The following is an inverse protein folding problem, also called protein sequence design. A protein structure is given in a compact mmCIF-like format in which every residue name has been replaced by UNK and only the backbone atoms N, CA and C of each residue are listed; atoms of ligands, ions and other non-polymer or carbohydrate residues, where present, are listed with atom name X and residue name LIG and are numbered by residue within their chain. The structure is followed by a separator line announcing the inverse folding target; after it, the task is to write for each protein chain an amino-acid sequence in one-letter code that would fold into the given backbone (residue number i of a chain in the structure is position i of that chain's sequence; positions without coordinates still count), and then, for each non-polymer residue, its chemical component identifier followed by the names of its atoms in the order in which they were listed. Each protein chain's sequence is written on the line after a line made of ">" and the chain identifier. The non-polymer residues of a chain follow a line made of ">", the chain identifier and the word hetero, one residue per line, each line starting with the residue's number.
data_IF_467602506531
#
_entry.id   IF_467602506531
#
_cell.length_a   1.000
_cell.length_b   1.000
_cell.length_c   1.000
_cell.angle_alpha   90.00
_cell.angle_beta   90.00
_cell.angle_gamma   90.00
#
_symmetry.space_group_name_H-M   'P 1'
#
loop_
_entity.id
_entity.type
_entity.pdbx_description
1 polymer ?
#
# COMPACT_ATOMS: atom_id res chain seq x y z
N UNK A 1 -33.74 50.29 26.88
CA UNK A 1 -32.36 49.71 27.61
C UNK A 1 -32.53 47.91 27.02
N UNK A 2 -33.91 47.10 26.95
CA UNK A 2 -33.86 45.72 26.90
C UNK A 2 -33.59 45.40 25.14
N UNK A 3 -33.60 46.30 23.91
CA UNK A 3 -33.26 46.32 22.85
C UNK A 3 -31.46 45.98 22.69
N UNK A 4 -31.08 47.45 23.01
CA UNK A 4 -29.67 47.81 23.05
C UNK A 4 -29.11 46.39 23.82
N UNK A 5 -29.35 45.38 24.64
CA UNK A 5 -28.57 44.12 25.29
C UNK A 5 -28.83 43.15 24.31
N UNK A 6 -30.06 43.05 23.56
CA UNK A 6 -30.30 41.86 22.60
C UNK A 6 -29.59 41.61 21.30
N UNK A 7 -29.54 43.12 21.01
CA UNK A 7 -28.26 43.30 19.60
C UNK A 7 -27.34 43.41 19.89
N UNK A 8 -26.84 43.55 21.24
CA UNK A 8 -24.96 43.70 21.81
C UNK A 8 -24.63 41.46 21.74
N UNK A 9 -26.15 40.86 22.51
CA UNK A 9 -25.85 39.65 22.18
C UNK A 9 -25.70 38.79 21.02
N UNK A 10 -26.61 39.29 20.39
CA UNK A 10 -26.53 38.64 18.97
C UNK A 10 -25.50 38.96 17.75
N UNK A 11 -24.97 40.12 17.80
CA UNK A 11 -23.48 40.53 17.52
C UNK A 11 -22.58 39.68 17.67
N UNK A 12 -22.17 39.13 19.42
CA UNK A 12 -21.11 38.69 20.09
C UNK A 12 -21.02 37.26 19.78
N UNK A 13 -22.53 36.52 19.50
CA UNK A 13 -22.57 35.42 19.10
C UNK A 13 -22.21 35.59 17.46
N UNK A 14 -22.52 36.28 16.90
CA UNK A 14 -21.98 36.14 15.31
C UNK A 14 -21.00 36.05 15.61
N UNK A 15 -20.30 36.77 16.28
CA UNK A 15 -18.29 36.78 15.95
C UNK A 15 -17.98 35.69 16.80
N UNK A 16 -18.49 34.97 17.82
CA UNK A 16 -17.93 34.06 18.12
C UNK A 16 -18.06 32.41 17.46
N UNK A 17 -19.77 32.45 16.62
CA UNK A 17 -19.71 31.41 15.43
C UNK A 17 -18.67 31.64 14.82
N UNK A 18 -18.75 33.04 14.12
CA UNK A 18 -17.64 33.01 12.61
C UNK A 18 -16.42 33.00 12.76
N UNK A 19 -15.75 33.06 14.15
CA UNK A 19 -14.71 32.64 14.54
C UNK A 19 -14.26 31.26 14.69
N UNK A 20 -15.70 30.83 15.26
CA UNK A 20 -15.42 28.97 15.62
C UNK A 20 -15.32 28.31 14.11
N UNK A 21 -16.08 28.67 13.14
CA UNK A 21 -16.26 28.01 11.89
C UNK A 21 -14.83 28.84 10.70
N UNK A 22 -14.10 29.73 11.31
CA UNK A 22 -13.00 30.17 10.62
C UNK A 22 -11.63 29.30 11.35
N UNK A 23 -12.04 29.14 12.57
CA UNK A 23 -10.40 28.11 12.92
C UNK A 23 -10.88 27.19 12.53
N UNK A 24 -12.00 26.68 12.45
CA UNK A 24 -12.33 24.86 11.83
C UNK A 24 -11.86 24.88 10.49
N UNK A 25 -12.34 25.88 9.89
CA UNK A 25 -12.22 25.45 8.14
C UNK A 25 -10.58 25.99 7.97
N UNK A 26 -9.80 26.80 9.19
CA UNK A 26 -8.24 26.99 8.56
C UNK A 26 -7.64 25.69 9.40
N UNK A 27 -8.09 24.80 10.61
CA UNK A 27 -7.43 23.18 10.76
C UNK A 27 -7.94 22.81 9.36
N UNK A 28 -9.10 22.23 9.00
CA UNK A 28 -9.29 21.34 7.59
C UNK A 28 -8.30 21.67 6.73
N UNK A 29 -8.01 22.52 6.54
CA UNK A 29 -7.36 23.21 5.21
C UNK A 29 -5.67 22.81 5.85
N UNK A 30 -5.24 23.07 6.79
CA UNK A 30 -3.97 22.29 7.00
C UNK A 30 -3.68 21.14 6.68
N UNK A 31 -4.98 20.30 7.41
CA UNK A 31 -5.01 18.40 7.80
C UNK A 31 -5.13 18.38 6.12
N UNK A 32 -5.81 18.68 5.05
CA UNK A 32 -5.99 18.78 3.65
C UNK A 32 -4.34 19.00 2.98
N UNK A 33 -4.12 20.39 3.50
CA UNK A 33 -2.07 20.26 2.87
C UNK A 33 -1.14 19.64 3.11
N UNK A 34 -1.33 18.59 4.97
CA UNK A 34 -0.60 17.83 5.21
C UNK A 34 -0.51 16.48 4.77
N UNK A 35 -2.12 16.20 4.08
CA UNK A 35 -2.44 14.90 3.34
C UNK A 35 -1.86 14.83 2.18
N UNK A 36 -2.12 15.94 1.15
CA UNK A 36 -1.24 16.15 -0.23
C UNK A 36 0.03 16.01 -0.18
N UNK A 37 0.74 16.26 1.24
CA UNK A 37 2.24 16.36 0.92
C UNK A 37 2.94 14.96 1.52
N UNK A 38 2.15 14.22 2.28
CA UNK A 38 2.41 12.76 2.88
C UNK A 38 3.17 12.00 1.69
N UNK A 39 4.56 11.65 1.74
CA UNK A 39 5.20 10.72 0.29
C UNK A 39 4.14 9.00 0.80
N UNK A 40 3.96 9.23 -0.77
CA UNK A 40 3.22 7.67 -1.01
C UNK A 40 3.59 6.66 -1.01
N UNK A 41 5.27 7.09 -0.85
CA UNK A 41 5.93 5.61 -0.68
C UNK A 41 6.65 5.26 -1.68
N UNK A 42 5.62 5.63 -3.26
CA UNK A 42 5.90 5.29 -4.67
C UNK A 42 5.80 6.87 -4.92
N UNK A 43 6.18 6.71 -6.47
CA UNK A 43 6.48 7.78 -7.47
C UNK A 43 5.12 8.13 -8.68
N UNK A 44 4.09 8.34 -8.44
CA UNK A 44 3.06 8.41 -8.98
C UNK A 44 3.22 9.09 -10.69
N UNK A 45 4.23 10.15 -10.58
CA UNK A 45 4.89 10.78 -12.15
C UNK A 45 5.05 9.26 -13.23
N UNK A 46 4.27 9.80 -14.16
CA UNK A 46 5.00 9.05 -15.47
C UNK A 46 4.69 7.75 -15.10
N UNK A 47 3.60 7.15 -14.39
CA UNK A 47 3.09 5.86 -13.81
C UNK A 47 1.61 5.56 -14.70
N UNK A 48 1.22 4.91 -15.62
CA UNK A 48 0.15 4.60 -16.08
C UNK A 48 -0.22 3.20 -15.70
N UNK A 49 -1.97 3.60 -15.53
CA UNK A 49 -1.92 2.30 -14.83
C UNK A 49 -3.58 1.59 -15.38
N UNK A 50 -4.04 0.62 -15.58
CA UNK A 50 -4.81 0.03 -16.80
C UNK A 50 -5.20 -1.50 -15.74
N UNK A 51 -6.66 -1.41 -15.43
CA UNK A 51 -7.42 -2.39 -14.90
C UNK A 51 -7.74 -3.62 -15.73
N UNK A 52 -7.39 -5.10 -15.62
CA UNK A 52 -7.57 -5.75 -16.49
C UNK A 52 -8.20 -7.09 -15.68
N UNK A 53 -9.37 -7.48 -16.59
CA UNK A 53 -10.00 -8.37 -16.20
C UNK A 53 -10.23 -9.54 -17.03
N UNK A 54 -9.38 -10.84 -16.52
CA UNK A 54 -9.92 -12.02 -16.64
C UNK A 54 -10.85 -13.01 -16.59
N UNK A 55 -11.47 -13.39 -17.73
CA UNK A 55 -12.66 -15.22 -16.91
C UNK A 55 -11.86 -15.48 -15.54
N UNK A 56 -12.68 -15.82 -14.39
CA UNK A 56 -12.62 -16.21 -13.11
C UNK A 56 -11.71 -18.14 -13.83
N UNK A 57 -10.45 -18.42 -13.44
CA UNK A 57 -10.21 -19.78 -13.65
C UNK A 57 -10.83 -20.90 -13.05
N UNK A 58 -11.62 -21.64 -13.94
CA UNK A 58 -12.58 -22.41 -12.90
C UNK A 58 -11.31 -24.39 -13.12
N UNK A 59 -10.21 -24.36 -13.40
CA UNK A 59 -8.89 -25.43 -13.48
C UNK A 59 -8.07 -25.29 -13.59
N UNK A 60 -7.12 -25.56 -13.72
CA UNK A 60 -5.35 -25.80 -13.72
C UNK A 60 -5.56 -25.16 -15.32
N UNK A 61 -5.64 -26.02 -16.71
CA UNK A 61 -5.62 -25.40 -17.59
C UNK A 61 -6.25 -24.09 -18.21
N UNK A 62 -7.18 -23.61 -17.17
CA UNK A 62 -7.21 -21.96 -17.41
C UNK A 62 -6.25 -21.03 -16.26
N UNK A 63 -5.82 -21.77 -15.52
CA UNK A 63 -5.04 -20.77 -14.39
C UNK A 63 -3.72 -20.93 -15.20
N UNK A 64 -2.95 -21.67 -15.56
CA UNK A 64 -1.82 -21.93 -16.82
C UNK A 64 -2.25 -21.28 -17.87
N UNK A 65 -2.92 -21.05 -18.71
CA UNK A 65 -3.34 -19.74 -19.65
C UNK A 65 -3.37 -18.79 -19.37
N UNK A 66 -4.21 -18.54 -17.99
CA UNK A 66 -4.16 -16.87 -17.53
C UNK A 66 -2.44 -16.32 -17.31
N UNK A 67 -1.68 -17.03 -16.50
CA UNK A 67 -0.29 -16.62 -16.08
C UNK A 67 0.54 -16.53 -17.44
N UNK A 68 0.10 -17.64 -18.88
CA UNK A 68 1.33 -17.12 -19.75
C UNK A 68 0.33 -16.03 -20.63
N UNK A 69 -0.26 -15.78 -20.20
CA UNK A 69 -1.10 -14.49 -21.07
C UNK A 69 -0.61 -13.18 -19.96
N UNK A 70 -0.92 -13.38 -19.14
CA UNK A 70 -0.79 -12.25 -17.93
C UNK A 70 1.04 -12.05 -18.30
N UNK A 71 2.07 -12.96 -18.52
CA UNK A 71 4.02 -12.99 -19.02
C UNK A 71 4.51 -12.29 -20.20
N UNK A 72 3.33 -13.03 -21.10
CA UNK A 72 3.11 -12.28 -23.07
C UNK A 72 2.79 -11.06 -22.64
N UNK A 73 1.95 -10.15 -22.00
CA UNK A 73 1.48 -8.98 -21.62
C UNK A 73 2.25 -8.06 -21.16
N UNK A 74 3.31 -8.60 -20.21
CA UNK A 74 4.91 -7.94 -19.45
C UNK A 74 5.65 -7.62 -20.34
N UNK A 75 6.21 -8.63 -21.69
CA UNK A 75 6.66 -8.56 -22.59
C UNK A 75 6.50 -7.74 -23.61
N UNK A 76 5.42 -7.99 -23.35
CA UNK A 76 4.57 -6.92 -25.07
C UNK A 76 4.58 -5.30 -24.33
N UNK A 77 4.40 -5.13 -23.24
CA UNK A 77 4.56 -3.45 -22.56
C UNK A 77 6.01 -3.41 -22.69
N UNK A 78 6.81 -4.11 -21.90
CA UNK A 78 8.50 -3.63 -21.96
C UNK A 78 8.87 -3.47 -23.39
N UNK A 79 8.45 -3.90 -24.47
CA UNK A 79 9.36 -4.13 -25.69
C UNK A 79 8.43 -2.37 -26.23
N UNK A 80 7.62 -1.87 -25.13
CA UNK A 80 6.87 -0.75 -26.20
C UNK A 80 8.15 0.49 -25.80
N UNK A 81 8.82 1.34 -26.80
CA UNK A 81 9.27 2.74 -26.58
C UNK A 81 8.67 3.35 -25.76
N UNK A 82 9.89 4.27 -24.49
CA UNK A 82 9.15 4.75 -23.32
C UNK A 82 8.62 4.37 -22.52
N UNK A 83 8.81 3.13 -22.64
CA UNK A 83 8.30 2.07 -20.80
C UNK A 83 9.59 1.73 -20.78
N UNK A 84 9.56 2.07 -19.35
CA UNK A 84 11.13 1.72 -18.61
C UNK A 84 11.11 0.74 -17.59
N UNK A 85 9.30 0.30 -17.00
CA UNK A 85 9.45 -1.06 -16.57
C UNK A 85 7.81 -0.79 -16.82
N UNK A 86 7.50 -2.79 -16.57
CA UNK A 86 6.10 -3.08 -16.47
C UNK A 86 5.77 -3.92 -15.04
N UNK A 87 5.20 -3.82 -14.60
CA UNK A 87 4.22 -5.13 -13.56
C UNK A 87 3.12 -4.79 -13.12
N UNK A 88 2.78 -6.13 -13.01
CA UNK A 88 1.24 -6.44 -12.61
C UNK A 88 0.77 -6.45 -10.71
N UNK A 89 -0.15 -5.83 -10.09
CA UNK A 89 -0.54 -6.10 -9.21
C UNK A 89 -1.91 -6.46 -8.90
N UNK A 90 -2.19 -7.51 -8.02
CA UNK A 90 -3.71 -7.71 -7.50
C UNK A 90 -4.51 -6.45 -7.16
N UNK A 91 -3.89 -5.21 -6.88
CA UNK A 91 -4.70 -4.07 -6.08
C UNK A 91 -3.61 -2.83 -6.89
N UNK A 92 -3.77 -1.78 -6.81
CA UNK A 92 -3.50 -0.53 -6.63
C UNK A 92 -3.30 0.42 -5.76
N UNK A 93 -2.02 0.64 -5.01
CA UNK A 93 -2.19 1.24 -3.95
C UNK A 93 -3.25 2.16 -3.77
N UNK A 94 -3.71 2.58 -2.83
CA UNK A 94 -4.98 3.68 -2.53
C UNK A 94 -6.33 3.54 -3.41
N UNK A 95 -6.38 1.98 -3.88
CA UNK A 95 -7.47 1.35 -4.36
C UNK A 95 -8.27 1.39 -3.25
N UNK A 96 -9.70 1.16 -3.72
CA UNK A 96 -11.37 0.56 -3.13
C UNK A 96 -11.11 -0.47 -1.97
N UNK A 97 -10.10 -1.27 -2.57
CA UNK A 97 -10.11 -2.59 -2.02
C UNK A 97 -8.56 -2.27 -0.90
N UNK A 98 -8.61 -2.80 0.04
CA UNK A 98 -7.61 -2.82 1.15
C UNK A 98 -7.50 -4.25 2.01
N UNK A 99 -6.61 -5.37 1.03
CA UNK A 99 -6.91 -6.53 1.45
C UNK A 99 -5.77 -6.78 2.87
N UNK A 100 -6.44 -6.68 4.18
CA UNK A 100 -5.32 -6.90 5.12
C UNK A 100 -5.24 -8.31 5.65
N UNK A 101 -4.08 -8.49 5.99
CA UNK A 101 -3.38 -9.72 6.54
C UNK A 101 -2.78 -9.37 7.73
N UNK A 102 -2.46 -10.45 9.06
CA UNK A 102 -2.19 -10.77 10.09
C UNK A 102 -1.03 -11.07 9.88
N UNK A 103 0.40 -10.36 10.04
CA UNK A 103 1.76 -11.02 10.17
C UNK A 103 2.28 -11.22 11.25
N UNK A 104 2.78 -12.66 11.28
CA UNK A 104 3.40 -13.01 12.78
C UNK A 104 5.25 -13.50 12.38
N UNK A 105 5.55 -13.07 13.41
CA UNK A 105 7.16 -14.17 13.59
C UNK A 105 6.89 -15.04 13.64
N UNK A 106 7.50 -16.02 12.59
CA UNK A 106 7.39 -17.46 13.37
C UNK A 106 8.81 -17.63 14.38
N UNK A 107 8.21 -17.66 15.37
CA UNK A 107 9.17 -18.70 16.33
C UNK A 107 8.52 -19.76 16.73
N UNK A 108 9.36 -20.70 17.33
CA UNK A 108 9.73 -21.95 17.80
C UNK A 108 8.81 -22.19 18.88
N UNK A 109 8.62 -20.91 19.72
CA UNK A 109 8.18 -20.83 20.77
C UNK A 109 6.59 -20.33 21.42
N UNK A 110 6.29 -20.50 19.35
CA UNK A 110 4.90 -20.03 19.43
C UNK A 110 4.78 -17.87 19.22
N UNK A 111 3.85 -18.04 18.46
CA UNK A 111 4.08 -16.40 17.60
C UNK A 111 3.90 -15.43 18.81
N UNK A 112 5.12 -14.48 19.27
CA UNK A 112 4.56 -13.68 20.03
C UNK A 112 5.02 -12.47 19.64
N UNK A 113 4.35 -11.89 18.78
CA UNK A 113 4.11 -9.98 18.76
C UNK A 113 3.61 -10.61 16.75
N UNK A 114 2.66 -9.59 16.40
CA UNK A 114 2.51 -9.75 14.84
C UNK A 114 1.72 -8.12 14.91
N UNK A 115 1.43 -7.76 13.37
CA UNK A 115 0.82 -6.77 13.26
C UNK A 115 -0.22 -7.09 11.48
N UNK A 116 -1.19 -6.12 11.67
CA UNK A 116 -2.15 -5.96 10.80
C UNK A 116 -0.85 -5.24 9.63
N UNK A 117 -1.11 -5.63 8.24
CA UNK A 117 -0.50 -5.13 6.91
C UNK A 117 -1.26 -5.20 5.75
N UNK A 118 -1.78 -4.42 4.77
CA UNK A 118 -2.12 -4.77 3.76
C UNK A 118 -1.34 -5.66 2.93
N UNK A 119 -1.93 -6.07 2.26
CA UNK A 119 -1.32 -7.55 1.55
C UNK A 119 -1.79 -7.35 -0.02
N UNK A 120 -0.35 -7.49 -0.85
CA UNK A 120 -0.86 -7.06 -2.17
C UNK A 120 -0.12 -8.50 -2.69
N UNK A 121 0.04 -8.86 -3.98
CA UNK A 121 0.47 -9.95 -5.21
C UNK A 121 1.04 -9.10 -6.12
N UNK A 122 2.13 -9.45 -6.17
CA UNK A 122 3.19 -8.85 -7.44
C UNK A 122 3.88 -9.15 -8.09
N UNK A 123 4.12 -8.41 -9.47
CA UNK A 123 5.09 -9.15 -10.38
C UNK A 123 6.50 -8.65 -9.73
N UNK A 124 7.57 -9.57 -10.68
CA UNK A 124 9.05 -8.77 -10.16
C UNK A 124 8.83 -7.80 -10.46
N UNK A 125 8.91 -6.93 -11.78
CA UNK A 125 9.08 -5.59 -12.34
C UNK A 125 8.13 -4.71 -11.65
N UNK A 126 6.92 -5.03 -10.42
CA UNK A 126 6.22 -4.21 -9.98
C UNK A 126 6.83 -3.02 -9.20
N UNK A 127 7.96 -3.16 -8.30
CA UNK A 127 8.50 -2.05 -7.34
C UNK A 127 8.92 -1.52 -8.39
N UNK A 128 9.68 -1.67 -9.30
CA UNK A 128 10.49 -0.80 -10.42
C UNK A 128 9.83 0.16 -11.20
N UNK A 129 8.52 -0.65 -11.90
CA UNK A 129 7.38 0.34 -12.24
C UNK A 129 7.11 1.59 -11.33
N UNK A 130 6.46 1.11 -10.37
CA UNK A 130 5.75 2.01 -9.32
C UNK A 130 7.20 2.83 -9.09
N UNK A 131 8.27 2.56 -8.92
CA UNK A 131 9.28 3.30 -8.06
C UNK A 131 9.23 3.46 -6.46
N UNK A 132 9.09 2.09 -6.46
CA UNK A 132 9.17 2.12 -4.77
C UNK A 132 10.91 1.74 -4.56
N UNK A 133 11.19 2.33 -3.39
CA UNK A 133 12.63 2.16 -3.10
C UNK A 133 12.44 0.98 -2.09
N UNK A 134 13.81 0.16 -2.28
CA UNK A 134 14.49 -1.05 -1.65
C UNK A 134 14.71 -0.41 -0.46
N UNK A 135 14.66 -0.54 0.98
CA UNK A 135 15.57 -0.45 1.89
C UNK A 135 16.72 -1.16 2.43
N UNK A 136 16.29 -2.51 2.41
CA UNK A 136 17.61 -3.60 2.72
C UNK A 136 16.68 -4.75 2.01
N UNK A 137 17.49 -5.79 1.72
CA UNK A 137 17.07 -7.40 0.77
C UNK A 137 17.81 -7.26 -0.65
N UNK A 138 16.45 -7.56 -1.30
CA UNK A 138 16.44 -7.88 -2.65
C UNK A 138 15.04 -7.41 -3.00
N UNK A 139 14.32 -7.43 -4.14
CA UNK A 139 13.78 -7.37 -4.77
C UNK A 139 13.17 -8.60 -5.22
N UNK A 140 12.01 -8.86 -6.02
CA UNK A 140 11.68 -10.31 -6.55
C UNK A 140 12.42 -10.43 -7.71
N UNK A 141 12.66 -11.83 -8.14
CA UNK A 141 13.34 -12.56 -9.15
C UNK A 141 12.18 -13.12 -9.62
N UNK A 142 12.98 -13.64 -11.00
CA UNK A 142 11.75 -14.83 -12.04
C UNK A 142 11.32 -16.27 -11.08
N UNK A 143 12.63 -16.70 -10.58
CA UNK A 143 13.17 -18.13 -9.37
C UNK A 143 11.65 -17.67 -8.59
N UNK A 144 11.37 -16.84 -7.65
CA UNK A 144 10.61 -16.46 -6.97
C UNK A 144 9.01 -16.60 -7.11
N UNK A 145 8.67 -16.75 -8.13
CA UNK A 145 7.48 -17.09 -8.52
C UNK A 145 6.89 -18.53 -8.07
N UNK A 146 7.57 -19.36 -8.15
CA UNK A 146 7.11 -20.39 -7.09
C UNK A 146 7.54 -21.08 -5.65
N UNK A 147 8.33 -19.68 -4.89
CA UNK A 147 9.12 -19.61 -4.04
C UNK A 147 7.95 -18.78 -3.25
N UNK A 148 8.38 -19.27 -1.78
CA UNK A 148 7.29 -18.87 -0.42
C UNK A 148 7.66 -17.16 -0.10
N UNK A 149 8.49 -16.45 -0.70
CA UNK A 149 9.07 -14.93 -0.19
C UNK A 149 8.13 -14.33 -0.35
N UNK A 150 8.21 -13.15 0.61
CA UNK A 150 7.58 -12.03 1.01
C UNK A 150 8.45 -10.71 0.90
N UNK A 151 8.03 -9.58 0.43
CA UNK A 151 8.37 -7.85 0.97
C UNK A 151 7.61 -7.50 1.80
N UNK A 152 8.10 -6.63 3.09
CA UNK A 152 7.45 -6.34 4.00
C UNK A 152 7.88 -5.19 4.16
N UNK A 153 6.77 -3.81 4.15
CA UNK A 153 6.80 -2.17 3.92
C UNK A 153 7.69 -2.39 5.43
N UNK A 154 8.70 -1.15 5.16
CA UNK A 154 9.25 -0.61 6.28
C UNK A 154 8.96 -0.37 7.30
N UNK A 155 7.60 -0.12 7.86
CA UNK A 155 6.77 -0.05 8.88
C UNK A 155 6.25 -1.29 9.70
N UNK A 156 6.21 -2.17 8.99
CA UNK A 156 5.80 -3.45 9.16
C UNK A 156 6.99 -4.21 9.60
N UNK A 157 8.25 -3.52 9.23
CA UNK A 157 9.47 -4.09 9.34
C UNK A 157 10.12 -3.76 10.60
N UNK A 158 9.97 -2.08 11.08
CA UNK A 158 10.49 -1.94 12.29
C UNK A 158 9.33 -2.40 13.35
N UNK A 159 8.14 -2.70 13.21
CA UNK A 159 7.05 -3.11 14.56
C UNK A 159 7.70 -4.82 14.52
N UNK A 160 8.07 -5.54 13.60
CA UNK A 160 8.29 -7.01 13.77
C UNK A 160 9.94 -6.60 14.59
N UNK A 161 10.56 -5.90 14.34
CA UNK A 161 12.43 -6.21 14.39
C UNK A 161 12.87 -4.95 15.02
N UNK A 162 13.91 -4.65 15.47
CA UNK A 162 14.81 -3.76 16.15
C UNK A 162 15.06 -2.76 14.94
N UNK A 163 15.45 -3.42 13.71
CA UNK A 163 15.81 -2.75 12.48
C UNK A 163 15.54 -3.76 11.52
N UNK A 164 14.86 -3.12 10.47
CA UNK A 164 14.37 -3.95 9.64
C UNK A 164 15.30 -5.00 8.53
N UNK A 165 16.27 -4.44 8.43
CA UNK A 165 17.44 -5.40 7.83
C UNK A 165 16.97 -7.06 8.79
N UNK A 166 17.12 -6.92 10.27
CA UNK A 166 17.37 -8.08 11.16
C UNK A 166 15.95 -9.16 10.71
N UNK A 167 15.43 -8.83 9.36
CA UNK A 167 14.10 -9.31 8.86
C UNK A 167 14.00 -10.85 7.76
N UNK A 168 15.82 -10.17 7.26
CA UNK A 168 15.80 -10.69 5.48
C UNK A 168 16.25 -11.87 6.54
N UNK A 169 15.93 -12.82 5.38
CA UNK A 169 15.69 -14.46 5.46
C UNK A 169 15.35 -15.42 7.01
N UNK A 170 14.64 -14.43 7.36
CA UNK A 170 13.25 -14.84 8.49
C UNK A 170 12.58 -14.94 7.94
N UNK A 171 11.08 -16.14 8.46
CA UNK A 171 10.10 -16.37 7.94
C UNK A 171 9.01 -15.53 8.67
N UNK A 172 7.71 -15.38 8.14
CA UNK A 172 7.13 -15.00 8.72
C UNK A 172 5.75 -15.72 8.46
N UNK A 173 4.51 -16.06 9.42
CA UNK A 173 3.60 -16.54 9.38
C UNK A 173 2.59 -15.44 8.98
N UNK A 174 1.68 -15.58 7.95
CA UNK A 174 0.31 -15.01 7.42
C UNK A 174 -0.66 -15.68 8.09
N UNK A 175 -1.54 -14.30 7.98
CA UNK A 175 -3.21 -14.90 8.75
C UNK A 175 -3.95 -16.07 8.10
N UNK A 176 -3.36 -16.62 7.11
CA UNK A 176 -3.90 -17.78 6.40
C UNK A 176 -2.91 -19.03 6.68
N UNK A 177 -2.32 -19.00 7.48
CA UNK A 177 -1.48 -19.90 8.14
C UNK A 177 -0.03 -20.30 7.42
N UNK A 178 0.13 -19.71 6.04
CA UNK A 178 1.70 -19.68 5.24
C UNK A 178 2.27 -19.16 6.25
N UNK A 179 3.25 -19.65 5.25
CA UNK A 179 4.67 -18.98 5.87
C UNK A 179 5.28 -18.42 4.63
N UNK A 180 6.22 -17.68 4.78
CA UNK A 180 6.70 -16.91 4.07
C UNK A 180 8.36 -16.62 4.04
N UNK A 181 9.37 -16.16 3.72
CA UNK A 181 10.78 -15.94 3.66
C UNK A 181 10.96 -14.70 3.62
N UNK A 182 11.22 -13.47 4.18
CA UNK A 182 11.51 -11.84 3.91
C UNK A 182 12.86 -12.23 3.30
N UNK A 183 12.73 -11.18 1.72
CA UNK A 183 13.61 -11.31 1.13
C UNK A 183 14.18 -9.62 0.74
#
# INVERSE_FOLDING_TARGET
>A
LPFACAIVAVVVAQFALTTLLAVGAAQLLQQWLHLQRMPLGFDPARVLTARISLPEASDEDTLARQQQAYAALLESLAALPGVAAAGLANEIPQGDIDTQMHVQLASEDGATGGADASWRIVSPGYLQAMRIPLVAGRGFAERDESSESVLLGATLARALWPQPSDGIGRWVRLGNGQYRQVV
#
